data_IF_121036632577
#
_entry.id   IF_121036632577
#
_cell.length_a   1.000
_cell.length_b   1.000
_cell.length_c   1.000
_cell.angle_alpha   90.00
_cell.angle_beta   90.00
_cell.angle_gamma   90.00
#
_symmetry.space_group_name_H-M   'P 1'
#
loop_
_entity.id
_entity.type
_entity.pdbx_description
1 polymer ?
#
# COMPACT_ATOMS: atom_id res chain seq x y z
N UNK A 1 17.89 -14.03 -8.06
CA UNK A 1 16.99 -13.36 -8.85
C UNK A 1 16.09 -14.05 -8.04
N UNK A 2 15.06 -12.68 -7.91
CA UNK A 2 13.66 -12.83 -7.11
C UNK A 2 12.98 -14.22 -8.01
N UNK A 3 12.72 -14.71 -7.10
CA UNK A 3 11.74 -16.21 -7.78
C UNK A 3 10.14 -15.78 -7.73
N UNK A 4 9.92 -14.79 -8.69
CA UNK A 4 7.97 -14.59 -9.05
C UNK A 4 6.98 -15.25 -8.89
N UNK A 5 7.76 -16.64 -9.27
CA UNK A 5 6.80 -17.43 -9.20
C UNK A 5 6.72 -18.50 -7.51
N UNK A 6 7.73 -18.44 -7.29
CA UNK A 6 7.94 -18.88 -5.49
C UNK A 6 7.32 -18.15 -4.61
N UNK A 7 7.25 -16.46 -4.85
CA UNK A 7 6.37 -15.53 -4.14
C UNK A 7 4.89 -15.79 -4.56
N UNK A 8 4.48 -16.40 -5.46
CA UNK A 8 3.23 -16.10 -5.87
C UNK A 8 2.69 -17.40 -5.12
N UNK A 9 3.26 -18.39 -4.73
CA UNK A 9 3.11 -19.76 -4.14
C UNK A 9 3.21 -19.55 -2.36
N UNK A 10 3.88 -18.68 -2.18
CA UNK A 10 3.97 -18.26 -0.63
C UNK A 10 2.81 -17.50 -0.52
N UNK A 11 1.98 -16.98 -1.25
CA UNK A 11 0.46 -16.21 -1.10
C UNK A 11 0.14 -16.75 -0.98
N UNK A 12 -0.22 -17.90 -2.07
CA UNK A 12 -1.16 -18.85 -1.97
C UNK A 12 -1.03 -19.63 -1.18
N UNK A 13 0.06 -20.31 -0.41
CA UNK A 13 -0.36 -20.95 1.01
C UNK A 13 -0.46 -20.05 2.26
N UNK A 14 -0.58 -18.64 2.40
CA UNK A 14 -0.96 -17.89 3.57
C UNK A 14 -1.58 -17.03 2.53
N UNK A 15 -2.67 -16.73 2.47
CA UNK A 15 -3.40 -15.83 1.69
C UNK A 15 -3.98 -14.61 2.30
N UNK A 16 -3.64 -14.74 4.00
CA UNK A 16 -4.02 -13.58 4.25
C UNK A 16 -3.00 -12.60 5.38
N UNK A 17 -3.53 -11.58 6.04
CA UNK A 17 -2.48 -11.04 6.80
C UNK A 17 -3.01 -10.74 8.26
N UNK A 18 -2.15 -10.83 9.05
CA UNK A 18 -2.81 -10.66 10.66
C UNK A 18 -2.36 -9.15 10.72
N UNK A 19 -3.14 -7.89 11.03
CA UNK A 19 -3.55 -7.25 11.45
C UNK A 19 -3.09 -6.96 12.96
N UNK A 20 -2.53 -6.32 13.57
CA UNK A 20 -2.54 -5.60 14.94
C UNK A 20 -3.03 -4.77 15.04
N UNK A 21 -4.37 -4.73 15.82
CA UNK A 21 -4.71 -3.30 15.86
C UNK A 21 -4.19 -2.72 17.54
N UNK A 22 -2.85 -0.90 17.35
CA UNK A 22 -2.73 -0.99 18.73
C UNK A 22 -2.88 0.24 19.20
N UNK A 23 -2.73 0.49 20.49
CA UNK A 23 -2.97 1.76 21.12
C UNK A 23 -2.38 3.14 20.32
N UNK A 24 -2.68 4.09 19.57
CA UNK A 24 -2.15 5.03 18.94
C UNK A 24 -1.51 6.35 20.02
N UNK A 25 -2.15 6.20 21.35
CA UNK A 25 -1.87 7.07 22.61
C UNK A 25 -1.77 6.43 23.37
N UNK A 26 -1.33 6.58 24.85
CA UNK A 26 -2.08 6.51 26.49
C UNK A 26 -3.41 6.32 26.55
N UNK A 27 -4.25 5.62 27.24
CA UNK A 27 -5.32 5.74 27.75
C UNK A 27 -6.23 4.96 28.52
N UNK A 28 -7.31 4.58 29.09
CA UNK A 28 -8.52 3.77 29.41
C UNK A 28 -8.77 2.82 28.30
N UNK A 29 -9.20 1.42 27.83
CA UNK A 29 -9.43 1.09 26.43
C UNK A 29 -10.71 0.44 27.04
N UNK A 30 -12.15 0.61 26.01
CA UNK A 30 -13.17 0.37 25.93
C UNK A 30 -13.29 -0.36 25.20
N UNK A 31 -13.39 -1.74 25.28
CA UNK A 31 -13.93 -2.55 23.49
C UNK A 31 -15.60 -2.76 23.66
N UNK A 32 -15.87 -2.61 22.13
CA UNK A 32 -17.30 -2.66 22.12
C UNK A 32 -17.80 -4.26 22.03
N UNK A 33 -17.43 -4.91 22.44
CA UNK A 33 -18.35 -6.42 22.77
C UNK A 33 -18.34 -7.34 21.53
N UNK A 34 -17.20 -6.98 20.67
CA UNK A 34 -16.28 -7.74 19.40
C UNK A 34 -15.91 -9.47 20.46
N UNK A 35 -15.56 -10.75 19.07
CA UNK A 35 -15.51 -11.54 19.58
C UNK A 35 -14.46 -12.10 18.71
N UNK A 36 -14.26 -13.05 19.04
CA UNK A 36 -13.47 -13.64 17.82
C UNK A 36 -14.01 -14.44 17.40
N UNK A 37 -13.86 -14.24 15.57
CA UNK A 37 -14.94 -14.92 14.78
C UNK A 37 -15.79 -13.45 13.99
N UNK A 38 -15.63 -12.61 14.44
CA UNK A 38 -16.43 -11.47 14.08
C UNK A 38 -15.74 -10.61 12.84
N UNK A 39 -16.76 -10.42 11.95
CA UNK A 39 -16.14 -9.88 10.69
C UNK A 39 -16.34 -8.27 11.29
N UNK A 40 -15.47 -7.39 10.36
CA UNK A 40 -15.45 -6.49 10.36
C UNK A 40 -14.59 -5.79 9.40
N UNK A 41 -15.26 -4.59 8.98
CA UNK A 41 -15.31 -3.53 8.04
C UNK A 41 -13.68 -2.70 7.73
N UNK A 42 -13.29 -2.45 6.78
CA UNK A 42 -12.68 -0.69 7.05
C UNK A 42 -13.02 0.36 6.51
N UNK A 43 -12.30 1.47 6.27
CA UNK A 43 -13.23 3.18 5.81
C UNK A 43 -13.42 2.44 4.42
N UNK A 44 -15.10 3.11 4.41
CA UNK A 44 -15.67 3.32 2.88
C UNK A 44 -15.67 4.69 2.54
N UNK A 45 -16.43 4.60 1.49
CA UNK A 45 -16.56 6.02 0.53
C UNK A 45 -15.03 6.76 -0.38
N UNK A 46 -15.75 7.11 -1.13
CA UNK A 46 -14.29 7.89 -1.88
C UNK A 46 -12.69 8.66 -1.66
N UNK A 47 -13.19 9.06 -0.38
CA UNK A 47 -12.18 9.78 0.59
C UNK A 47 -11.86 8.73 1.95
N UNK A 48 -12.68 8.08 1.96
CA UNK A 48 -12.45 6.83 3.50
C UNK A 48 -13.69 8.02 4.58
N UNK A 49 -14.61 8.63 3.92
CA UNK A 49 -15.10 9.44 4.76
C UNK A 49 -15.94 9.02 5.65
N UNK A 50 -16.33 7.08 5.58
CA UNK A 50 -17.03 6.74 6.47
C UNK A 50 -15.83 5.73 7.19
N UNK A 51 -15.89 5.33 8.82
CA UNK A 51 -14.40 5.29 9.29
C UNK A 51 -14.66 3.45 9.19
N UNK A 52 -14.08 2.47 9.49
CA UNK A 52 -14.30 1.70 9.34
C UNK A 52 -14.86 1.13 10.79
N UNK A 53 -15.09 0.02 10.97
CA UNK A 53 -16.02 -0.91 12.29
C UNK A 53 -15.20 -0.51 13.38
N UNK A 54 -16.12 -0.18 14.58
CA UNK A 54 -15.59 0.61 16.11
C UNK A 54 -15.01 -0.66 16.39
N UNK A 55 -13.93 -0.62 17.04
CA UNK A 55 -12.95 -2.36 17.75
C UNK A 55 -13.60 -1.22 19.18
N UNK A 56 -12.52 -0.23 19.66
CA UNK A 56 -12.36 -0.05 21.00
C UNK A 56 -12.78 1.33 20.88
N UNK A 57 -12.82 1.82 22.14
CA UNK A 57 -12.99 3.42 22.74
C UNK A 57 -11.76 3.55 23.27
N UNK A 58 -10.74 4.60 23.19
CA UNK A 58 -9.49 4.82 24.47
C UNK A 58 -9.65 6.30 24.40
N UNK A 59 -9.81 6.16 26.64
CA UNK A 59 -10.09 7.79 27.05
C UNK A 59 -8.69 7.99 27.33
N UNK A 60 -8.87 9.43 27.08
CA UNK A 60 -7.96 9.97 27.84
C UNK A 60 -8.10 11.78 28.15
N UNK A 61 -8.06 11.91 29.51
CA UNK A 61 -8.25 12.88 30.20
C UNK A 61 -9.70 13.66 29.82
N UNK A 62 -10.57 12.38 30.80
CA UNK A 62 -11.96 12.42 29.59
C UNK A 62 -12.57 12.64 28.23
N UNK A 63 -11.46 12.92 27.31
CA UNK A 63 -11.92 12.99 25.94
C UNK A 63 -11.68 10.78 25.44
N UNK A 64 -13.17 10.75 24.76
CA UNK A 64 -12.98 9.70 24.07
C UNK A 64 -12.82 9.58 22.59
N UNK A 65 -12.03 8.36 22.24
CA UNK A 65 -11.14 8.80 20.76
C UNK A 65 -11.33 7.24 20.40
N UNK A 66 -12.47 6.63 19.25
CA UNK A 66 -12.44 5.36 18.97
C UNK A 66 -11.16 4.99 18.24
N UNK A 67 -10.95 3.89 17.96
CA UNK A 67 -10.42 2.86 17.61
C UNK A 67 -10.93 2.03 16.27
N UNK A 68 -10.84 2.25 15.00
CA UNK A 68 -11.70 1.82 14.19
C UNK A 68 -11.06 0.24 13.55
N UNK A 69 -11.44 -0.29 12.93
CA UNK A 69 -10.65 -1.24 11.67
C UNK A 69 -10.12 -0.32 10.67
N UNK A 70 -8.92 -0.50 10.25
CA UNK A 70 -8.23 -0.27 8.75
C UNK A 70 -8.41 -0.80 7.77
N UNK A 71 -9.00 -2.25 7.89
CA UNK A 71 -9.21 -3.25 6.48
C UNK A 71 -10.57 -4.30 6.87
N UNK A 72 -10.60 -4.32 6.07
CA UNK A 72 -12.08 -6.02 6.18
C UNK A 72 -11.12 -6.76 6.41
N UNK A 73 -12.05 -8.17 7.55
CA UNK A 73 -11.29 -9.24 8.10
C UNK A 73 -12.23 -9.51 8.84
N UNK A 74 -11.49 -10.90 9.51
CA UNK A 74 -12.38 -11.36 11.07
C UNK A 74 -11.21 -11.24 12.18
N UNK A 75 -11.94 -10.87 13.55
CA UNK A 75 -10.93 -11.04 14.72
C UNK A 75 -10.59 -12.13 14.82
N UNK A 76 -9.37 -12.31 14.95
CA UNK A 76 -8.77 -13.45 15.25
C UNK A 76 -8.50 -13.76 17.22
N UNK A 77 -8.19 -12.55 17.54
CA UNK A 77 -7.67 -12.44 18.84
C UNK A 77 -7.77 -11.18 19.79
N UNK A 78 -8.30 -10.62 21.17
CA UNK A 78 -8.83 -10.05 21.78
C UNK A 78 -8.25 -10.02 23.23
N UNK A 79 -6.86 -8.74 23.40
CA UNK A 79 -6.57 -8.86 24.88
C UNK A 79 -7.16 -8.55 25.36
N UNK A 80 -8.46 -9.20 26.01
CA UNK A 80 -9.88 -8.93 26.61
C UNK A 80 -9.17 -8.43 28.49
N UNK A 81 -7.85 -8.74 28.37
CA UNK A 81 -7.46 -8.15 29.92
C UNK A 81 -7.21 -7.02 30.40
N UNK A 82 -7.43 -6.22 28.80
CA UNK A 82 -7.08 -4.62 29.32
C UNK A 82 -8.54 -3.78 29.03
N UNK A 83 -9.74 -4.70 29.27
CA UNK A 83 -11.08 -3.73 29.67
C UNK A 83 -10.65 -3.16 30.80
N UNK A 84 -11.05 -1.82 30.36
CA UNK A 84 -11.43 -0.86 31.40
C UNK A 84 -10.02 -0.51 32.11
N UNK A 85 -9.13 -0.96 31.61
CA UNK A 85 -8.04 -0.49 32.26
C UNK A 85 -6.73 0.50 31.21
N UNK A 86 -5.78 1.11 31.84
CA UNK A 86 -5.03 2.07 31.57
C UNK A 86 -4.42 1.52 30.79
N UNK A 87 -3.84 1.62 29.66
CA UNK A 87 -2.96 1.14 28.32
C UNK A 87 -1.31 2.33 28.15
N UNK A 88 -0.37 1.47 27.77
CA UNK A 88 0.38 2.73 27.08
C UNK A 88 -0.06 2.43 25.74
N UNK A 89 0.88 3.67 25.15
CA UNK A 89 1.03 3.30 23.17
C UNK A 89 1.91 2.98 22.89
N UNK A 90 1.12 2.20 21.68
CA UNK A 90 1.76 1.06 21.05
C UNK A 90 1.20 -0.75 21.63
N UNK A 91 0.42 -0.44 22.33
CA UNK A 91 -0.03 -2.16 23.11
C UNK A 91 -0.92 -2.35 21.61
N UNK A 92 -0.90 -3.70 22.05
CA UNK A 92 -1.72 -4.56 20.81
C UNK A 92 -3.57 -5.33 21.64
N UNK A 93 -4.12 -4.19 20.88
CA UNK A 93 -5.68 -4.72 21.68
C UNK A 93 -6.24 -5.88 20.79
N UNK A 94 -6.43 -6.08 19.79
CA UNK A 94 -6.46 -6.96 18.88
C UNK A 94 -6.02 -7.26 17.64
N UNK A 95 -6.38 -8.28 17.00
CA UNK A 95 -5.74 -9.07 15.87
C UNK A 95 -6.93 -9.02 15.06
N UNK A 96 -6.95 -8.48 13.66
CA UNK A 96 -7.40 -8.56 12.80
C UNK A 96 -7.15 -9.27 11.53
N UNK A 97 -7.71 -10.65 11.02
CA UNK A 97 -6.88 -11.53 9.79
C UNK A 97 -7.83 -10.93 8.71
N UNK A 98 -7.12 -10.16 7.77
CA UNK A 98 -7.44 -9.58 6.64
C UNK A 98 -6.94 -10.17 5.44
N UNK A 99 -8.11 -11.04 4.62
CA UNK A 99 -7.93 -11.66 3.33
C UNK A 99 -7.36 -11.14 2.49
N UNK A 100 -6.50 -11.33 1.47
CA UNK A 100 -5.49 -10.41 0.59
C UNK A 100 -6.68 -10.46 -0.69
N UNK A 101 -6.94 -9.06 -1.02
CA UNK A 101 -7.48 -8.91 -2.63
C UNK A 101 -6.34 -9.11 -3.42
N UNK A 102 -7.12 -9.55 -4.95
CA UNK A 102 -6.00 -10.00 -6.18
C UNK A 102 -4.86 -8.37 -6.37
N UNK A 103 -5.66 -7.23 -6.10
CA UNK A 103 -4.98 -6.26 -6.10
C UNK A 103 -3.51 -5.84 -4.90
N UNK A 104 -4.44 -6.17 -3.71
CA UNK A 104 -3.18 -6.81 -2.89
C UNK A 104 -1.60 -7.64 -3.35
N UNK A 105 -2.60 -8.68 -3.25
CA UNK A 105 -1.26 -9.47 -3.88
C UNK A 105 -0.87 -9.06 -5.05
N UNK A 106 -1.44 -8.28 -6.13
CA UNK A 106 -0.45 -8.01 -7.85
C UNK A 106 0.55 -6.92 -7.05
N UNK A 107 -0.27 -5.87 -6.22
CA UNK A 107 0.70 -5.16 -5.27
C UNK A 107 2.35 -5.10 -4.62
N UNK A 108 1.77 -6.33 -3.92
CA UNK A 108 2.92 -6.91 -3.14
C UNK A 108 4.17 -7.64 -4.46
N UNK A 109 3.55 -8.57 -5.24
CA UNK A 109 4.63 -9.16 -6.32
C UNK A 109 5.69 -8.18 -6.79
N UNK A 110 4.71 -6.89 -7.79
CA UNK A 110 5.30 -5.70 -8.59
C UNK A 110 6.24 -4.96 -7.50
N UNK A 111 6.08 -4.61 -6.08
CA UNK A 111 6.72 -3.92 -4.92
C UNK A 111 7.93 -4.53 -4.69
N UNK A 112 8.04 -5.72 -4.79
CA UNK A 112 9.20 -6.53 -4.62
C UNK A 112 9.81 -7.05 -6.30
N UNK A 113 9.36 -7.12 -7.03
CA UNK A 113 9.88 -7.20 -8.64
C UNK A 113 10.27 -5.99 -9.32
N UNK A 114 9.78 -4.96 -8.74
CA UNK A 114 10.06 -3.74 -9.64
C UNK A 114 11.32 -3.20 -9.13
N UNK A 115 12.06 -2.53 -9.53
CA UNK A 115 12.59 -1.48 -8.94
C UNK A 115 12.59 -0.02 -8.86
N UNK A 116 11.41 0.31 -7.81
CA UNK A 116 10.63 1.28 -7.72
C UNK A 116 11.72 2.87 -7.36
N UNK A 117 11.39 3.62 -8.38
CA UNK A 117 11.72 4.78 -8.58
C UNK A 117 10.79 5.49 -7.47
N UNK A 118 11.65 6.18 -6.00
CA UNK A 118 10.21 6.58 -5.26
C UNK A 118 10.56 8.17 -5.32
N UNK A 119 9.92 9.50 -4.93
CA UNK A 119 10.03 10.51 -4.59
C UNK A 119 10.92 11.03 -3.66
N UNK A 120 11.92 12.10 -3.88
CA UNK A 120 12.84 11.86 -2.75
C UNK A 120 12.45 13.20 -2.08
N UNK A 121 11.76 13.99 -1.90
CA UNK A 121 10.58 14.36 -1.20
C UNK A 121 8.78 14.68 -1.50
N UNK A 122 8.08 15.58 -0.42
CA UNK A 122 7.06 15.82 -0.73
C UNK A 122 6.97 16.84 -2.03
N UNK A 123 6.21 16.76 -2.91
CA UNK A 123 6.12 17.37 -3.71
C UNK A 123 4.97 17.00 -4.95
N UNK A 124 4.89 18.31 -5.92
CA UNK A 124 3.85 17.89 -7.33
C UNK A 124 5.09 17.27 -8.49
N UNK A 125 4.59 16.11 -8.88
CA UNK A 125 5.64 15.40 -9.65
C UNK A 125 4.99 15.25 -11.02
N UNK A 126 5.80 15.95 -12.26
CA UNK A 126 5.20 15.44 -13.75
C UNK A 126 6.28 15.02 -14.37
N UNK A 127 6.05 14.00 -15.26
CA UNK A 127 6.97 13.58 -16.47
C UNK A 127 7.11 14.84 -17.15
N UNK A 128 8.89 15.21 -17.79
CA UNK A 128 9.17 15.92 -18.87
C UNK A 128 8.25 15.72 -19.75
N UNK A 129 8.29 16.74 -20.74
CA UNK A 129 7.06 16.48 -22.22
C UNK A 129 7.74 15.60 -23.17
N UNK A 130 8.67 15.55 -23.26
CA UNK A 130 9.10 14.22 -23.95
C UNK A 130 8.40 13.01 -23.67
N UNK A 131 9.20 12.34 -22.28
CA UNK A 131 8.67 11.15 -21.80
C UNK A 131 7.17 11.22 -21.53
N UNK A 132 6.32 12.30 -21.52
CA UNK A 132 4.95 12.48 -21.19
C UNK A 132 4.49 11.89 -22.71
N UNK A 133 4.95 12.55 -23.85
CA UNK A 133 4.48 12.37 -25.27
C UNK A 133 4.80 11.31 -25.55
N UNK A 134 5.61 10.63 -25.13
CA UNK A 134 6.10 9.56 -25.17
C UNK A 134 5.14 8.13 -24.59
N UNK A 135 5.25 8.37 -23.59
CA UNK A 135 3.72 7.41 -22.86
C UNK A 135 2.18 7.88 -23.70
N UNK A 136 1.88 9.00 -23.93
CA UNK A 136 0.50 8.69 -24.00
C UNK A 136 0.71 8.22 -26.02
N UNK A 137 1.60 8.25 -26.09
CA UNK A 137 1.37 7.58 -27.69
C UNK A 137 1.80 5.86 -27.88
N UNK A 138 2.55 5.16 -26.57
CA UNK A 138 3.01 4.40 -26.97
C UNK A 138 2.64 3.25 -25.72
N UNK A 139 2.22 4.04 -24.44
CA UNK A 139 1.83 3.49 -23.42
C UNK A 139 3.26 3.67 -22.57
N UNK A 140 3.38 3.38 -21.13
CA UNK A 140 4.24 3.11 -20.27
C UNK A 140 5.56 2.40 -20.25
N UNK A 141 5.61 1.41 -21.37
CA UNK A 141 6.19 0.16 -21.42
C UNK A 141 7.27 0.69 -22.69
N UNK A 142 7.06 1.87 -23.73
CA UNK A 142 7.23 2.58 -24.47
C UNK A 142 8.76 3.37 -24.19
N UNK A 143 8.93 3.56 -22.91
CA UNK A 143 9.99 4.47 -22.40
C UNK A 143 10.89 3.36 -21.61
N UNK A 144 12.19 3.71 -21.56
CA UNK A 144 12.84 2.71 -21.30
C UNK A 144 13.86 3.35 -20.22
N UNK A 145 13.79 3.50 -18.76
CA UNK A 145 14.92 4.27 -18.20
C UNK A 145 16.46 4.11 -18.40
N UNK A 146 17.08 4.57 -17.88
CA UNK A 146 18.24 4.49 -17.34
C UNK A 146 18.79 5.54 -16.96
N UNK A 147 19.86 5.18 -15.92
CA UNK A 147 20.65 6.20 -15.14
C UNK A 147 21.14 7.67 -15.37
N UNK A 148 20.86 8.31 -15.00
CA UNK A 148 20.99 10.01 -15.05
C UNK A 148 19.93 10.46 -16.21
N UNK A 149 18.72 9.56 -16.47
CA UNK A 149 17.92 10.05 -18.11
C UNK A 149 16.79 11.61 -16.94
N UNK A 150 16.68 12.48 -17.62
CA UNK A 150 16.00 13.27 -16.57
C UNK A 150 14.44 12.51 -17.28
N UNK A 151 13.33 12.48 -16.15
CA UNK A 151 12.10 11.76 -16.36
C UNK A 151 11.16 12.63 -15.76
N UNK A 152 11.50 13.63 -14.53
CA UNK A 152 10.36 14.30 -14.00
C UNK A 152 10.90 15.74 -13.90
N UNK A 153 9.86 16.11 -13.53
CA UNK A 153 9.59 17.84 -13.20
C UNK A 153 9.17 17.51 -11.76
N UNK A 154 9.71 17.89 -10.58
CA UNK A 154 9.36 18.41 -9.36
C UNK A 154 9.02 19.90 -9.42
N UNK A 155 7.44 19.78 -9.21
CA UNK A 155 6.94 21.67 -8.61
C UNK A 155 6.63 21.88 -7.17
N UNK A 156 7.57 22.74 -6.53
CA UNK A 156 7.65 22.70 -5.10
C UNK A 156 7.14 24.38 -4.90
N UNK A 157 6.55 24.96 -3.97
CA UNK A 157 6.42 26.51 -3.84
C UNK A 157 6.76 27.58 -4.77
N UNK A 158 6.37 27.17 -6.33
CA UNK A 158 6.38 28.14 -7.54
C UNK A 158 7.84 27.54 -8.17
N UNK A 159 8.49 26.93 -7.96
CA UNK A 159 9.98 26.34 -8.16
C UNK A 159 9.49 24.91 -8.95
N UNK A 160 10.68 24.89 -9.91
CA UNK A 160 10.29 23.69 -10.78
C UNK A 160 11.40 23.29 -10.68
N UNK A 161 12.17 22.13 -10.79
CA UNK A 161 13.10 21.84 -10.89
C UNK A 161 13.45 20.22 -11.59
N UNK A 162 14.62 20.10 -12.63
CA UNK A 162 14.08 18.54 -13.30
C UNK A 162 14.52 17.37 -11.89
N UNK A 163 14.52 16.13 -12.12
CA UNK A 163 14.73 15.15 -11.51
C UNK A 163 15.15 13.85 -12.55
N UNK A 164 16.09 13.95 -12.25
CA UNK A 164 16.93 12.67 -13.09
C UNK A 164 16.80 11.31 -12.73
N UNK A 165 16.22 10.06 -13.02
CA UNK A 165 16.20 8.87 -12.86
C UNK A 165 17.67 8.21 -12.34
N UNK A 166 17.40 7.55 -11.02
CA UNK A 166 18.67 7.00 -10.64
C UNK A 166 18.19 5.28 -10.40
N UNK A 167 18.83 4.14 -11.17
CA UNK A 167 18.30 2.77 -11.03
C UNK A 167 18.63 1.64 -12.02
N UNK A 168 18.45 0.87 -12.36
CA UNK A 168 19.17 -0.24 -13.16
C UNK A 168 18.18 0.32 -14.58
N UNK A 169 18.68 -0.15 -15.72
CA UNK A 169 17.59 0.31 -17.19
C UNK A 169 17.20 -0.77 -17.04
N UNK A 170 15.93 -0.42 -17.84
CA UNK A 170 14.89 -1.16 -18.13
C UNK A 170 13.59 -0.25 -18.88
N UNK A 171 12.50 -1.01 -18.66
CA UNK A 171 11.13 -0.97 -18.71
C UNK A 171 10.22 -0.23 -18.10
N UNK A 172 9.21 0.76 -17.91
CA UNK A 172 8.11 1.48 -17.21
C UNK A 172 7.38 0.08 -17.27
N UNK A 173 6.85 -0.42 -15.99
CA UNK A 173 6.18 -1.45 -15.81
C UNK A 173 4.79 -0.96 -15.44
N UNK A 174 5.22 0.00 -14.59
CA UNK A 174 3.96 1.05 -13.47
C UNK A 174 3.97 2.34 -13.36
N UNK A 175 3.12 3.43 -13.13
CA UNK A 175 2.95 4.50 -12.62
C UNK A 175 2.56 4.82 -11.76
N UNK A 176 2.82 5.22 -10.69
CA UNK A 176 1.65 4.84 -8.94
C UNK A 176 1.78 6.27 -8.50
N UNK A 177 1.89 7.66 -9.58
CA UNK A 177 1.21 8.58 -8.97
C UNK A 177 0.35 9.59 -10.47
N UNK A 178 -0.21 10.48 -10.24
CA UNK A 178 -1.25 11.31 -10.88
C UNK A 178 -0.67 12.06 -11.36
N UNK A 179 0.17 12.92 -12.76
CA UNK A 179 0.37 14.15 -12.69
C UNK A 179 -0.30 15.22 -12.01
N UNK A 180 0.69 16.02 -11.31
CA UNK A 180 0.10 16.78 -10.74
C UNK A 180 -0.63 17.10 -9.14
N UNK A 181 -0.54 15.69 -8.88
CA UNK A 181 -1.14 15.66 -7.57
C UNK A 181 0.53 15.13 -6.57
N UNK A 182 -0.23 15.96 -5.04
CA UNK A 182 1.31 16.08 -4.11
C UNK A 182 1.41 14.29 -4.03
N UNK A 183 3.01 14.29 -3.96
CA UNK A 183 3.28 12.65 -3.72
C UNK A 183 3.96 12.89 -2.39
N UNK A 184 4.16 12.18 -1.54
CA UNK A 184 4.84 12.02 -0.42
C UNK A 184 6.47 11.77 -0.57
N UNK A 185 7.19 12.13 0.23
CA UNK A 185 8.81 10.80 0.32
C UNK A 185 8.90 10.38 0.31
N UNK A 186 9.64 9.29 -0.51
CA UNK A 186 9.79 7.81 -0.48
C UNK A 186 8.20 6.87 -0.72
N UNK A 187 7.10 7.66 -1.21
CA UNK A 187 5.99 6.79 -2.43
C UNK A 187 6.83 6.84 -3.66
N UNK A 188 6.56 5.72 -4.03
CA UNK A 188 7.05 5.22 -5.27
C UNK A 188 6.41 5.74 -6.68
N UNK A 189 7.07 6.48 -7.55
CA UNK A 189 6.82 7.12 -9.17
C UNK A 189 6.55 6.46 -10.02
N UNK A 190 7.74 5.68 -10.11
CA UNK A 190 7.59 4.38 -11.16
C UNK A 190 7.99 3.10 -10.62
N UNK A 191 7.64 2.20 -11.44
CA UNK A 191 7.87 1.19 -11.17
C UNK A 191 8.73 0.37 -12.42
N UNK A 192 10.18 0.03 -12.35
CA UNK A 192 10.48 -0.40 -13.76
C UNK A 192 11.49 -1.97 -13.68
N UNK A 193 11.02 -2.50 -14.74
CA UNK A 193 11.68 -4.06 -14.72
C UNK A 193 12.98 -3.92 -15.84
N UNK A 194 14.01 -5.05 -15.91
CA UNK A 194 14.64 -6.08 -16.79
C UNK A 194 13.49 -6.32 -18.04
N UNK A 195 14.02 -5.81 -19.10
CA UNK A 195 13.11 -6.08 -20.02
C UNK A 195 13.06 -8.33 -20.75
N UNK A 196 13.89 -8.74 -20.13
CA UNK A 196 13.82 -10.64 -19.41
C UNK A 196 13.30 -10.32 -18.99
N UNK A 197 12.57 -9.81 -18.14
CA UNK A 197 11.84 -10.23 -16.70
C UNK A 197 10.05 -9.78 -16.89
N UNK A 198 10.17 -8.81 -18.11
CA UNK A 198 8.64 -8.23 -18.33
C UNK A 198 7.27 -9.13 -18.87
N UNK A 199 7.82 -10.26 -19.55
CA UNK A 199 6.70 -11.37 -19.81
C UNK A 199 6.62 -12.27 -18.53
N UNK A 200 7.54 -12.92 -17.47
CA UNK A 200 7.28 -13.71 -16.17
C UNK A 200 6.45 -12.61 -15.36
N UNK A 201 6.77 -11.40 -15.53
CA UNK A 201 6.01 -10.60 -14.33
C UNK A 201 4.24 -10.53 -15.03
N UNK A 202 4.58 -10.02 -15.91
CA UNK A 202 2.77 -10.46 -17.09
C UNK A 202 2.22 -12.00 -16.79
N UNK A 203 2.58 -12.57 -16.96
CA UNK A 203 2.39 -14.25 -16.58
C UNK A 203 1.83 -14.33 -14.78
N UNK A 204 2.55 -13.83 -14.14
CA UNK A 204 1.97 -14.19 -12.78
C UNK A 204 1.20 -12.96 -12.39
N UNK A 205 1.28 -11.88 -13.00
CA UNK A 205 0.14 -10.54 -12.85
C UNK A 205 -1.14 -11.69 -13.54
N UNK A 206 -1.08 -11.96 -14.63
CA UNK A 206 -2.34 -12.88 -15.24
C UNK A 206 -3.00 -14.05 -14.75
N UNK A 207 -1.85 -14.98 -14.04
CA UNK A 207 -2.37 -15.83 -13.02
C UNK A 207 -2.85 -15.10 -11.83
N UNK A 208 -2.88 -14.31 -11.18
CA UNK A 208 -3.28 -13.63 -10.21
C UNK A 208 -4.61 -13.20 -10.47
N UNK A 209 -4.83 -12.93 -11.61
CA UNK A 209 -6.26 -12.32 -12.24
C UNK A 209 -6.96 -13.37 -12.52
N UNK A 210 -6.78 -14.30 -12.63
CA UNK A 210 -7.69 -15.65 -13.12
C UNK A 210 -7.72 -16.24 -11.89
N UNK A 211 -6.78 -16.77 -11.07
CA UNK A 211 -6.74 -18.10 -10.14
C UNK A 211 -6.93 -17.59 -8.96
N UNK A 212 -6.84 -16.51 -8.77
CA UNK A 212 -7.34 -16.10 -7.05
C UNK A 212 -8.57 -15.81 -6.91
N UNK A 213 -8.90 -16.50 -5.56
CA UNK A 213 -9.96 -16.30 -5.32
C UNK A 213 -10.03 -15.73 -3.77
N UNK A 214 -10.77 -14.21 -3.78
CA UNK A 214 -10.66 -14.21 -2.79
C UNK A 214 -11.85 -14.13 -1.61
N UNK A 215 -11.21 -14.48 -0.29
CA UNK A 215 -12.05 -14.80 1.07
C UNK A 215 -12.79 -13.66 1.31
N UNK A 216 -14.29 -13.69 1.58
CA UNK A 216 -15.01 -12.43 2.22
C UNK A 216 -14.89 -13.25 4.17
#
# INVERSE_FOLDING_TARGET
MLNVKEMLEELKASPYEEIEVRTPHTGIVQFVGLNPGDKVLGPTGKWNEKPGTLLANLTREKNKKPICATQKGIVTDIAAEFEGKFVEAGERLLTVRHFLSKEEVIARILKKALHLFCAPERAKYYFVPEIDAKIKAGGEQSVKPREGMEMFIVSRMKRETPLAYSGPEGIIYAVYFQQGDNVDGGQPLIGVCQESQLSLIQDVVSRVQGEWEEQD
#
